data_IF_720821238102
#
_entry.id   IF_720821238102
#
_cell.length_a   1.000
_cell.length_b   1.000
_cell.length_c   1.000
_cell.angle_alpha   90.00
_cell.angle_beta   90.00
_cell.angle_gamma   90.00
#
_symmetry.space_group_name_H-M   'P 1'
#
loop_
_entity.id
_entity.type
_entity.pdbx_description
1 polymer ?
#
# COMPACT_ATOMS: atom_id res chain seq x y z
N UNK A 1 3.60 11.17 -21.76
CA UNK A 1 4.58 10.32 -20.68
C UNK A 1 3.08 9.42 -20.71
N UNK A 2 3.29 8.13 -21.41
CA UNK A 2 2.48 6.91 -20.89
C UNK A 2 2.04 6.46 -19.63
N UNK A 3 1.01 6.54 -19.31
CA UNK A 3 0.42 6.12 -17.79
C UNK A 3 0.92 4.58 -17.66
N UNK A 4 0.32 3.80 -19.06
CA UNK A 4 0.66 2.57 -19.27
C UNK A 4 1.90 1.99 -19.15
N UNK A 5 2.69 2.32 -19.35
CA UNK A 5 3.90 2.49 -19.47
C UNK A 5 4.85 2.48 -18.10
N UNK A 6 4.24 3.07 -17.63
CA UNK A 6 4.47 3.26 -16.27
C UNK A 6 4.07 2.33 -15.34
N UNK A 7 2.48 1.94 -15.13
CA UNK A 7 2.31 0.70 -14.73
C UNK A 7 2.41 -0.90 -14.67
N UNK A 8 2.89 -0.99 -15.99
CA UNK A 8 3.94 -2.15 -16.30
C UNK A 8 4.96 -2.45 -15.86
N UNK A 9 5.59 -1.77 -14.29
CA UNK A 9 7.05 -2.17 -14.34
C UNK A 9 6.78 -1.77 -12.69
N UNK A 10 8.15 -2.83 -12.33
CA UNK A 10 7.92 -2.32 -10.75
C UNK A 10 9.68 -1.16 -11.13
N UNK A 11 9.42 -0.65 -9.74
CA UNK A 11 10.95 0.46 -9.46
C UNK A 11 11.78 0.26 -8.42
N UNK A 12 12.53 0.88 -8.40
CA UNK A 12 13.70 0.39 -7.01
C UNK A 12 13.92 2.14 -6.27
N UNK A 13 14.11 2.10 -5.39
CA UNK A 13 14.69 3.70 -5.09
C UNK A 13 15.99 3.80 -5.00
N UNK A 14 16.33 4.68 -5.93
CA UNK A 14 17.87 4.45 -5.80
C UNK A 14 18.59 6.01 -5.37
N UNK A 15 18.28 7.00 -5.52
CA UNK A 15 18.54 8.36 -4.76
C UNK A 15 17.28 9.53 -4.11
N UNK A 16 17.40 10.19 -3.91
CA UNK A 16 16.52 11.26 -3.21
C UNK A 16 16.73 12.52 -2.39
N UNK A 17 16.42 13.73 -2.47
CA UNK A 17 17.23 14.80 -2.08
C UNK A 17 16.01 16.03 -1.83
N UNK A 18 16.52 16.39 -0.51
CA UNK A 18 15.07 17.69 -0.45
C UNK A 18 15.98 18.88 -1.04
N UNK A 19 15.64 19.55 -1.19
CA UNK A 19 15.57 21.34 -1.34
C UNK A 19 16.92 21.51 -0.82
N UNK A 20 16.54 21.15 0.38
CA UNK A 20 17.45 21.84 1.66
C UNK A 20 18.51 21.03 2.18
N UNK A 21 18.46 19.46 1.64
CA UNK A 21 19.75 19.11 2.06
C UNK A 21 19.14 17.23 1.88
N UNK A 22 19.79 16.43 2.98
CA UNK A 22 18.76 14.80 2.47
C UNK A 22 17.87 14.66 3.38
N UNK A 23 17.61 13.72 2.76
CA UNK A 23 16.33 13.08 3.27
C UNK A 23 16.39 12.20 4.67
N UNK A 24 15.74 12.44 5.53
CA UNK A 24 15.55 11.86 6.47
C UNK A 24 15.64 10.60 6.69
N UNK A 25 14.16 10.15 5.50
CA UNK A 25 14.67 8.62 5.21
C UNK A 25 16.07 8.10 4.70
N UNK A 26 17.22 8.80 4.39
CA UNK A 26 18.08 8.14 3.66
C UNK A 26 19.46 7.36 5.38
N UNK A 27 19.23 8.37 6.14
CA UNK A 27 20.02 7.89 6.94
C UNK A 27 19.54 6.74 7.87
N UNK A 28 18.53 5.99 7.69
CA UNK A 28 17.41 4.85 8.32
C UNK A 28 17.62 3.57 7.94
N UNK A 29 18.69 3.43 6.53
CA UNK A 29 18.65 2.66 5.63
C UNK A 29 17.68 2.04 5.01
N UNK A 30 16.97 3.29 4.30
CA UNK A 30 16.30 3.11 3.50
C UNK A 30 16.24 2.37 1.85
N UNK A 31 15.38 1.19 2.45
CA UNK A 31 14.85 1.02 0.51
C UNK A 31 13.85 0.97 0.55
N UNK A 32 13.18 1.13 -0.92
CA UNK A 32 11.95 1.04 -1.30
C UNK A 32 11.74 0.37 -2.72
N UNK A 33 11.11 -0.33 -2.93
CA UNK A 33 10.09 -0.70 -4.18
C UNK A 33 8.72 -0.74 -4.38
N UNK A 34 8.39 0.17 -5.61
CA UNK A 34 7.36 0.91 -6.14
C UNK A 34 6.41 0.45 -7.17
N UNK A 35 5.48 -0.52 -7.17
CA UNK A 35 4.29 -0.87 -8.15
C UNK A 35 3.54 0.80 -8.48
N UNK A 36 3.55 0.74 -9.62
CA UNK A 36 2.49 1.92 -10.36
C UNK A 36 1.26 1.09 -11.13
N UNK A 37 0.43 1.44 -10.71
CA UNK A 37 -0.92 1.31 -11.79
C UNK A 37 -1.76 2.41 -11.58
N UNK A 38 -2.35 2.38 -13.35
CA UNK A 38 -2.92 2.88 -13.99
C UNK A 38 -4.17 3.00 -13.09
N UNK A 39 -5.24 4.26 -12.39
CA UNK A 39 -6.05 4.49 -11.88
C UNK A 39 -7.43 5.59 -12.83
N UNK A 40 -8.95 5.40 -12.87
CA UNK A 40 -8.99 6.47 -13.18
C UNK A 40 -8.62 7.82 -13.33
N UNK A 41 -8.35 8.54 -14.10
CA UNK A 41 -8.16 10.23 -13.47
C UNK A 41 -6.20 10.23 -13.26
N UNK A 42 -5.86 8.78 -13.01
CA UNK A 42 -4.16 9.53 -12.44
C UNK A 42 -3.55 7.85 -12.26
N UNK A 43 -2.47 8.15 -11.01
CA UNK A 43 -2.03 7.25 -10.95
C UNK A 43 -1.67 6.49 -9.30
N UNK A 44 -1.79 5.08 -8.85
CA UNK A 44 -2.12 4.72 -8.06
C UNK A 44 -0.37 4.23 -7.43
N UNK A 45 0.19 4.73 -6.94
CA UNK A 45 2.12 4.16 -5.93
C UNK A 45 1.72 2.85 -4.91
N UNK A 46 1.90 2.28 -5.04
CA UNK A 46 1.89 1.29 -3.95
C UNK A 46 3.79 0.64 -3.81
N UNK A 47 4.00 1.47 -2.80
CA UNK A 47 5.53 1.31 -2.34
C UNK A 47 5.45 0.36 -0.95
N UNK A 48 6.75 -0.23 -1.19
CA UNK A 48 6.97 -1.22 -0.16
C UNK A 48 8.43 -0.93 0.35
N UNK A 49 8.32 0.00 1.50
CA UNK A 49 9.31 0.80 2.29
C UNK A 49 9.75 0.21 3.40
N UNK A 50 11.03 -0.17 3.32
CA UNK A 50 11.90 -1.01 4.67
C UNK A 50 13.37 0.08 5.05
N UNK A 51 13.04 -0.25 6.63
CA UNK A 51 13.83 0.69 6.93
C UNK A 51 14.85 -0.08 8.26
N UNK A 52 16.02 -0.32 7.76
CA UNK A 52 16.93 -1.48 8.10
C UNK A 52 17.40 -1.10 9.88
N UNK A 53 17.24 0.27 10.03
CA UNK A 53 17.77 0.53 11.37
C UNK A 53 16.50 0.83 12.39
N UNK A 54 15.14 0.74 11.78
CA UNK A 54 13.94 0.65 12.77
C UNK A 54 13.34 -0.79 12.89
N UNK A 55 14.32 -1.90 11.39
CA UNK A 55 13.86 -2.90 12.06
C UNK A 55 12.31 -3.20 11.70
N UNK A 56 11.86 -2.41 10.63
CA UNK A 56 10.30 -3.07 10.65
C UNK A 56 10.34 -2.44 8.48
N UNK A 57 9.14 -2.76 7.87
CA UNK A 57 8.49 -2.55 6.60
C UNK A 57 7.19 -1.88 6.58
N UNK A 58 6.86 -0.98 5.61
CA UNK A 58 5.61 -0.56 5.57
C UNK A 58 5.07 -0.78 3.82
N UNK A 59 3.69 -0.41 4.03
CA UNK A 59 3.33 -0.67 2.51
C UNK A 59 2.25 0.65 2.84
N UNK A 60 2.75 1.22 1.30
CA UNK A 60 2.30 2.87 1.70
C UNK A 60 1.36 2.75 0.35
N UNK A 61 0.19 3.12 0.22
CA UNK A 61 -1.01 3.17 -0.83
C UNK A 61 -0.71 4.97 -1.59
N UNK A 62 -0.41 5.78 -2.53
CA UNK A 62 -0.30 6.81 -2.65
C UNK A 62 -0.99 7.02 -3.77
N UNK A 63 -2.19 7.39 -3.97
CA UNK A 63 -2.74 8.59 -5.10
C UNK A 63 -2.09 9.76 -5.77
N UNK A 64 -1.55 9.69 -6.73
CA UNK A 64 -1.48 10.92 -7.85
C UNK A 64 -2.63 11.06 -8.95
N UNK A 65 -3.60 12.10 -8.71
CA UNK A 65 -4.38 12.69 -9.03
C UNK A 65 -4.17 14.15 -10.63
N UNK A 66 -4.30 13.75 -11.76
CA UNK A 66 -3.99 15.11 -12.43
C UNK A 66 -4.79 15.79 -12.09
N UNK A 67 -4.22 17.32 -12.59
CA UNK A 67 -4.75 18.23 -11.55
C UNK A 67 -4.61 19.80 -12.79
N UNK A 68 -5.82 20.45 -13.12
CA UNK A 68 -5.70 21.29 -13.68
C UNK A 68 -6.04 22.41 -13.19
N UNK A 69 -4.93 22.82 -11.35
CA UNK A 69 -5.05 23.52 -10.57
C UNK A 69 -3.93 24.60 -11.57
N UNK A 70 -4.56 25.93 -11.80
CA UNK A 70 -3.71 27.08 -12.59
C UNK A 70 -2.37 27.43 -12.46
N UNK A 71 -1.98 27.34 -10.99
CA UNK A 71 -0.82 27.86 -9.86
C UNK A 71 0.30 26.73 -10.42
N UNK A 72 0.24 25.59 -11.03
CA UNK A 72 1.27 24.33 -11.29
C UNK A 72 1.16 23.80 -12.83
N UNK A 73 2.90 23.88 -13.12
CA UNK A 73 3.29 23.39 -14.38
C UNK A 73 2.23 21.62 -14.41
N UNK A 74 1.45 21.19 -15.05
CA UNK A 74 0.63 19.92 -15.11
C UNK A 74 1.17 18.99 -13.94
N UNK A 75 0.37 19.34 -12.98
CA UNK A 75 0.59 19.02 -11.22
C UNK A 75 -0.03 17.97 -10.98
N UNK A 76 0.67 16.99 -10.50
CA UNK A 76 -0.26 16.25 -9.58
C UNK A 76 -0.56 16.49 -7.94
N UNK A 77 -2.09 16.13 -8.04
CA UNK A 77 -2.45 16.18 -6.41
C UNK A 77 -1.73 14.67 -5.58
N UNK A 78 -0.90 14.69 -4.69
CA UNK A 78 -0.53 13.49 -3.89
C UNK A 78 -1.08 13.42 -2.52
N UNK A 79 -1.82 12.37 -2.41
CA UNK A 79 -3.00 11.90 -0.84
C UNK A 79 -2.33 10.30 -1.11
N UNK A 80 -1.91 10.12 0.75
CA UNK A 80 -2.17 9.17 0.83
C UNK A 80 -2.92 8.74 1.46
N UNK A 81 -3.47 7.26 1.09
CA UNK A 81 -4.83 6.64 1.00
C UNK A 81 -4.45 5.36 1.90
N UNK A 82 -3.57 4.67 1.91
CA UNK A 82 -3.11 3.64 3.06
C UNK A 82 -1.77 3.94 3.92
N UNK A 83 -1.26 3.63 5.10
CA UNK A 83 -0.24 2.86 5.21
C UNK A 83 -0.12 1.94 6.42
N UNK A 84 0.12 1.04 5.99
CA UNK A 84 0.49 -0.14 7.29
C UNK A 84 2.18 -0.58 7.21
N UNK A 85 2.37 -0.39 8.73
CA UNK A 85 4.00 -1.00 8.88
C UNK A 85 3.43 -2.38 9.99
N UNK A 86 5.04 -3.53 9.56
CA UNK A 86 5.23 -4.33 10.53
C UNK A 86 6.49 -4.36 10.43
N UNK A 87 6.81 -4.68 11.68
CA UNK A 87 6.04 -5.18 12.71
C UNK A 87 5.64 -3.61 13.34
N UNK A 88 4.07 -3.63 13.94
CA UNK A 88 3.65 -2.28 14.59
C UNK A 88 4.83 -1.67 15.66
N UNK A 89 5.29 -0.16 15.23
CA UNK A 89 6.44 0.53 15.96
C UNK A 89 6.13 1.83 15.23
N UNK A 90 6.39 2.64 16.75
CA UNK A 90 6.50 3.96 16.26
C UNK A 90 7.47 4.13 15.76
N UNK A 91 8.72 3.80 16.09
CA UNK A 91 9.89 4.25 15.00
C UNK A 91 9.64 3.92 13.43
N UNK A 92 8.81 3.02 13.12
CA UNK A 92 8.13 2.94 11.63
C UNK A 92 7.34 4.33 11.40
N UNK A 93 6.52 4.43 12.24
CA UNK A 93 5.16 5.58 11.97
C UNK A 93 5.68 7.24 11.51
N UNK A 94 5.50 7.32 10.53
CA UNK A 94 5.48 9.50 10.22
C UNK A 94 4.23 9.15 10.10
N UNK A 95 4.11 10.65 10.51
CA UNK A 95 2.80 11.36 10.05
C UNK A 95 2.23 11.41 8.83
N UNK A 96 1.11 10.66 8.58
CA UNK A 96 0.49 10.24 7.30
C UNK A 96 0.89 11.66 6.03
N UNK A 97 1.50 11.31 5.05
CA UNK A 97 1.41 12.42 3.82
C UNK A 97 0.46 13.48 3.80
N UNK A 98 0.16 14.41 3.72
CA UNK A 98 -0.99 15.48 3.92
C UNK A 98 -1.30 15.54 2.07
N UNK A 99 -2.37 16.04 1.72
CA UNK A 99 -2.64 16.21 0.50
C UNK A 99 -1.83 17.40 0.15
N UNK A 100 -1.14 16.74 -1.14
CA UNK A 100 -0.08 17.80 -1.47
C UNK A 100 0.47 17.85 -2.95
N UNK A 101 0.38 19.08 -4.01
CA UNK A 101 1.19 19.04 -5.49
C UNK A 101 2.77 18.38 -5.50
N UNK A 102 2.48 18.06 -6.93
CA UNK A 102 3.46 17.32 -7.07
C UNK A 102 4.10 17.05 -8.33
N UNK A 103 4.85 16.51 -9.13
CA UNK A 103 5.07 16.08 -10.42
C UNK A 103 5.73 14.79 -10.41
N UNK A 104 5.13 14.04 -11.20
CA UNK A 104 5.36 12.91 -11.74
C UNK A 104 6.42 13.14 -13.27
N UNK A 105 7.09 12.30 -13.02
CA UNK A 105 8.25 13.10 -14.37
C UNK A 105 9.37 11.68 -14.43
N UNK A 106 9.32 11.30 -16.37
CA UNK A 106 10.55 10.18 -16.78
C UNK A 106 11.55 11.17 -17.45
N UNK A 107 12.89 10.52 -17.15
CA UNK A 107 13.99 11.04 -17.47
C UNK A 107 14.68 10.02 -18.36
N UNK A 108 14.69 9.87 -19.27
CA UNK A 108 15.15 8.69 -19.38
C UNK A 108 14.75 7.03 -19.40
N UNK A 109 15.28 5.94 -18.89
CA UNK A 109 15.02 5.60 -18.10
C UNK A 109 14.85 5.02 -16.57
N UNK A 110 14.62 6.26 -15.79
CA UNK A 110 14.44 6.70 -14.55
C UNK A 110 12.98 7.19 -14.38
N UNK A 111 12.39 6.87 -12.80
CA UNK A 111 11.32 7.50 -12.94
C UNK A 111 11.54 8.54 -11.97
N UNK A 112 11.31 9.92 -11.63
CA UNK A 112 11.24 10.66 -10.64
C UNK A 112 9.96 11.23 -10.35
N UNK A 113 9.59 11.31 -9.19
CA UNK A 113 8.42 11.99 -7.84
C UNK A 113 8.78 12.85 -7.06
N UNK A 114 8.07 14.13 -7.49
CA UNK A 114 8.62 15.51 -6.62
C UNK A 114 7.17 15.38 -5.60
N UNK A 115 7.91 15.44 -4.60
CA UNK A 115 6.36 15.53 -3.97
C UNK A 115 6.76 16.68 -2.73
N UNK A 116 6.14 18.02 -3.16
CA UNK A 116 6.33 19.00 -2.28
C UNK A 116 5.32 18.94 -0.80
N UNK A 117 5.90 19.79 0.28
CA UNK A 117 5.52 19.40 1.75
C UNK A 117 5.74 17.93 2.18
N UNK A 118 6.94 17.15 1.91
CA UNK A 118 7.29 15.93 2.65
C UNK A 118 7.39 16.31 4.11
N UNK A 119 6.93 15.18 4.92
CA UNK A 119 7.02 15.16 6.15
C UNK A 119 8.72 14.10 6.20
N UNK A 120 9.12 13.71 4.81
CA UNK A 120 10.78 13.38 4.68
C UNK A 120 12.10 14.77 4.91
N UNK A 121 10.85 15.78 4.12
CA UNK A 121 12.03 16.90 4.19
C UNK A 121 11.52 18.30 4.99
N UNK A 122 11.07 17.82 6.28
CA UNK A 122 10.26 18.47 7.01
C UNK A 122 9.20 19.85 6.52
N UNK A 123 8.74 19.60 5.63
CA UNK A 123 7.89 20.52 4.94
C UNK A 123 8.46 20.84 3.62
N UNK A 124 9.37 20.75 3.06
CA UNK A 124 10.53 20.81 1.87
C UNK A 124 9.88 19.92 0.85
N UNK A 125 9.97 20.31 -0.16
CA UNK A 125 9.92 19.41 -1.31
C UNK A 125 10.91 18.08 -1.67
N UNK A 126 10.36 17.03 -1.39
CA UNK A 126 11.46 15.94 -1.91
C UNK A 126 11.70 15.57 -3.32
N UNK A 127 12.62 14.81 -4.13
CA UNK A 127 12.36 14.60 -4.81
C UNK A 127 13.13 13.06 -4.93
N UNK A 128 12.71 12.23 -4.73
CA UNK A 128 12.71 10.70 -5.44
C UNK A 128 13.02 10.13 -6.96
N UNK A 129 13.66 9.54 -6.58
CA UNK A 129 14.49 8.66 -8.14
C UNK A 129 14.35 7.23 -7.93
N UNK A 130 14.13 6.77 -9.19
CA UNK A 130 13.43 5.24 -9.27
C UNK A 130 14.06 5.06 -10.66
N UNK A 131 14.97 3.77 -10.30
CA UNK A 131 15.16 2.55 -11.68
C UNK A 131 14.08 1.43 -11.94
N UNK A 132 13.87 1.55 -13.07
CA UNK A 132 13.35 0.20 -13.26
C UNK A 132 13.77 -0.94 -12.78
N UNK A 133 13.31 -1.89 -12.39
CA UNK A 133 13.39 -3.77 -11.89
C UNK A 133 12.49 -4.58 -12.79
N UNK A 134 13.03 -5.50 -12.65
CA UNK A 134 12.18 -6.84 -13.10
C UNK A 134 11.25 -7.04 -11.34
N UNK A 135 9.72 -7.46 -11.60
CA UNK A 135 8.48 -7.26 -10.71
C UNK A 135 9.08 -8.60 -9.65
N UNK A 136 8.91 -8.24 -8.01
CA UNK A 136 10.02 -8.79 -7.68
C UNK A 136 8.80 -10.43 -7.70
N UNK A 137 9.77 -11.53 -7.37
CA UNK A 137 9.63 -12.88 -8.06
C UNK A 137 9.53 -13.34 -6.22
N UNK A 138 9.32 -13.03 -5.49
CA UNK A 138 9.10 -13.76 -4.24
C UNK A 138 8.03 -12.66 -3.47
N UNK A 139 6.77 -13.67 -3.19
CA UNK A 139 6.27 -13.43 -2.33
C UNK A 139 5.95 -13.91 -1.18
N UNK A 140 5.96 -12.79 0.00
CA UNK A 140 6.67 -12.69 1.09
C UNK A 140 5.21 -12.76 2.08
N UNK A 141 5.15 -13.04 3.33
CA UNK A 141 3.66 -13.22 3.46
C UNK A 141 3.79 -12.18 4.28
N UNK A 142 4.33 -11.87 4.94
CA UNK A 142 4.41 -10.24 5.89
C UNK A 142 4.30 -9.10 4.98
N UNK A 143 4.71 -8.85 3.88
CA UNK A 143 4.60 -8.15 2.15
C UNK A 143 2.99 -8.45 2.24
N UNK A 144 2.64 -9.75 1.43
CA UNK A 144 1.67 -9.58 1.16
C UNK A 144 0.01 -9.30 2.44
N UNK A 145 0.60 -9.88 3.74
CA UNK A 145 -0.46 -9.38 4.15
C UNK A 145 -0.80 -7.40 4.73
N UNK A 146 0.59 -6.98 4.50
CA UNK A 146 0.57 -5.77 4.92
C UNK A 146 -0.09 -4.70 3.40
N UNK A 147 -0.11 -5.45 2.32
CA UNK A 147 -0.67 -5.41 1.06
C UNK A 147 -2.22 -5.10 1.66
N UNK A 148 -2.29 -6.45 1.51
CA UNK A 148 -3.80 -6.94 2.01
C UNK A 148 -4.69 -5.70 3.07
N UNK A 149 -4.18 -5.42 4.45
CA UNK A 149 -4.65 -4.65 5.02
C UNK A 149 -4.45 -3.18 4.53
N UNK A 150 -3.23 -2.66 3.37
CA UNK A 150 -3.37 -1.30 2.92
C UNK A 150 -4.59 -1.59 2.23
N UNK A 151 -5.01 -2.17 1.12
CA UNK A 151 -6.27 -2.31 0.53
C UNK A 151 -7.25 -2.22 1.06
N UNK A 152 -7.49 -2.51 2.05
CA UNK A 152 -8.76 -2.72 3.07
C UNK A 152 -8.70 -1.85 4.09
N UNK A 153 -7.91 -0.66 3.62
CA UNK A 153 -7.69 0.64 4.66
C UNK A 153 -8.40 1.81 3.21
N UNK A 154 -7.38 1.08 1.81
CA UNK A 154 -7.97 1.89 0.69
C UNK A 154 -9.49 1.66 0.32
N UNK A 155 -9.99 0.58 0.78
CA UNK A 155 -11.22 -0.06 0.53
C UNK A 155 -11.29 0.08 -1.37
N UNK A 156 -10.28 -0.80 -1.79
CA UNK A 156 -9.49 -1.16 -2.96
C UNK A 156 -9.94 -2.84 -2.80
N UNK A 157 -11.44 -3.19 -3.30
CA UNK A 157 -11.83 -4.45 -3.55
C UNK A 157 -11.10 -5.55 -4.78
N UNK A 158 -10.36 -4.84 -5.32
CA UNK A 158 -9.98 -5.80 -7.22
C UNK A 158 -8.14 -5.78 -6.05
N UNK A 159 -7.79 -5.05 -5.90
CA UNK A 159 -6.39 -5.09 -5.21
C UNK A 159 -6.71 -6.35 -3.94
N UNK A 160 -7.20 -6.49 -3.11
CA UNK A 160 -7.69 -7.11 -2.59
C UNK A 160 -7.69 -8.89 -3.18
N UNK A 161 -8.78 -8.77 -4.15
CA UNK A 161 -8.95 -9.85 -4.76
C UNK A 161 -7.61 -10.77 -5.46
N UNK A 162 -6.76 -9.64 -5.85
CA UNK A 162 -5.43 -9.76 -6.89
C UNK A 162 -4.71 -10.30 -6.10
N UNK A 163 -4.50 -10.56 -4.86
CA UNK A 163 -3.84 -10.94 -3.27
C UNK A 163 -3.97 -12.50 -3.65
N UNK A 164 -5.23 -13.20 -4.21
CA UNK A 164 -5.56 -14.55 -3.85
C UNK A 164 -5.13 -15.11 -4.95
N UNK A 165 -4.90 -16.64 -5.46
CA UNK A 165 -5.00 -17.04 -6.12
C UNK A 165 -6.41 -17.24 -7.16
N UNK A 166 -6.06 -16.99 -8.74
CA UNK A 166 -7.44 -16.75 -9.53
C UNK A 166 -8.15 -18.19 -9.14
N UNK A 167 -7.74 -19.23 -8.74
CA UNK A 167 -8.71 -20.51 -8.23
C UNK A 167 -8.92 -20.48 -6.24
N UNK A 168 -8.10 -19.46 -6.02
CA UNK A 168 -7.88 -19.07 -4.36
C UNK A 168 -9.15 -18.66 -3.67
N UNK A 169 -9.66 -18.49 -2.49
CA UNK A 169 -10.75 -18.55 -1.70
C UNK A 169 -10.56 -17.23 -0.57
N UNK A 170 -12.03 -17.05 -0.08
CA UNK A 170 -11.67 -16.54 1.37
C UNK A 170 -13.02 -16.88 2.24
N UNK A 171 -12.52 -17.40 3.22
CA UNK A 171 -13.69 -18.10 4.10
C UNK A 171 -14.20 -16.70 5.18
N UNK A 172 -15.45 -16.52 5.32
CA UNK A 172 -16.18 -15.63 6.27
C UNK A 172 -16.32 -16.23 7.24
N UNK A 173 -15.72 -16.00 9.00
CA UNK A 173 -16.10 -16.87 10.12
C UNK A 173 -17.44 -15.89 10.75
N UNK A 174 -17.77 -14.35 9.99
CA UNK A 174 -18.88 -13.97 10.82
C UNK A 174 -20.52 -14.50 9.78
N UNK A 175 -20.46 -14.88 9.11
CA UNK A 175 -21.19 -15.25 8.00
C UNK A 175 -21.70 -16.07 8.17
N UNK A 176 -21.33 -17.56 9.03
CA UNK A 176 -21.62 -19.00 8.80
C UNK A 176 -23.14 -19.52 7.74
N UNK A 177 -22.38 -20.59 7.31
CA UNK A 177 -23.50 -21.29 6.50
C UNK A 177 -24.90 -22.10 7.64
N UNK A 178 -25.46 -22.65 7.49
CA UNK A 178 -26.64 -23.02 7.78
C UNK A 178 -26.01 -24.71 8.82
N UNK A 179 -24.91 -24.75 8.72
CA UNK A 179 -24.14 -25.86 9.11
C UNK A 179 -23.05 -25.44 10.04
N UNK A 180 -22.88 -23.74 10.17
CA UNK A 180 -22.08 -23.81 11.12
C UNK A 180 -20.63 -23.11 10.65
N UNK A 181 -20.46 -23.33 9.23
CA UNK A 181 -19.30 -23.51 8.37
C UNK A 181 -19.24 -22.08 7.92
N UNK A 182 -17.53 -21.11 7.91
CA UNK A 182 -17.55 -20.67 7.81
C UNK A 182 -18.31 -20.36 5.74
N UNK A 183 -18.89 -18.66 5.26
CA UNK A 183 -19.06 -18.69 4.31
C UNK A 183 -18.15 -18.62 3.03
N UNK A 184 -18.11 -19.35 2.30
CA UNK A 184 -16.90 -19.64 1.17
C UNK A 184 -17.04 -18.57 -0.30
N UNK A 185 -16.38 -17.15 -0.42
CA UNK A 185 -15.80 -16.57 -1.84
C UNK A 185 -15.34 -17.14 -2.29
N UNK A 186 -15.61 -17.73 -3.43
CA UNK A 186 -14.41 -18.36 -4.34
C UNK A 186 -13.97 -17.47 -5.26
N UNK A 187 -12.74 -17.57 -5.93
CA UNK A 187 -12.81 -16.90 -7.31
C UNK A 187 -12.27 -15.86 -6.83
N UNK A 188 -11.35 -14.76 -8.15
CA UNK A 188 -11.60 -13.23 -7.84
C UNK A 188 -12.54 -12.51 -7.80
N UNK A 189 -13.70 -12.60 -8.24
CA UNK A 189 -15.06 -12.56 -8.15
C UNK A 189 -15.78 -12.82 -7.16
N UNK A 190 -15.73 -13.15 -6.17
CA UNK A 190 -16.32 -13.92 -5.13
C UNK A 190 -15.78 -13.37 -3.94
N UNK A 191 -14.67 -13.51 -4.02
CA UNK A 191 -13.76 -12.29 -3.58
C UNK A 191 -13.95 -10.74 -3.05
N UNK A 192 -13.82 -10.73 -4.86
CA UNK A 192 -14.08 -9.39 -4.63
C UNK A 192 -15.56 -8.17 -4.54
N UNK A 193 -16.54 -9.59 -4.74
CA UNK A 193 -17.61 -8.68 -4.20
C UNK A 193 -18.22 -9.19 -2.61
N UNK A 194 -17.17 -9.77 -1.93
CA UNK A 194 -17.19 -9.96 -0.69
C UNK A 194 -16.96 -8.81 0.34
N UNK A 195 -15.58 -8.12 -0.91
CA UNK A 195 -14.86 -7.10 -0.16
C UNK A 195 -15.71 -5.53 -0.06
N UNK A 196 -16.31 -5.55 -1.02
CA UNK A 196 -16.87 -4.80 -1.69
C UNK A 196 -18.42 -4.05 -1.02
N UNK A 197 -19.08 -5.39 -0.45
CA UNK A 197 -20.07 -5.73 0.41
C UNK A 197 -19.71 -4.96 1.77
N UNK A 198 -18.38 -5.66 2.37
CA UNK A 198 -17.90 -5.06 3.54
C UNK A 198 -17.35 -3.29 3.71
N UNK A 199 -17.04 -3.18 2.44
CA UNK A 199 -16.75 -1.65 2.28
C UNK A 199 -17.66 -1.02 2.76
N UNK A 200 -19.13 -1.48 1.92
CA UNK A 200 -20.76 -0.50 1.72
C UNK A 200 -21.12 -0.70 3.34
N UNK A 201 -20.90 -1.15 4.00
CA UNK A 201 -21.32 -2.16 5.52
C UNK A 201 -20.74 -1.54 6.65
N UNK A 202 -19.25 -1.38 6.52
CA UNK A 202 -18.64 -1.12 7.56
C UNK A 202 -17.65 -0.17 7.44
N UNK A 203 -17.84 0.77 6.34
CA UNK A 203 -16.66 1.96 6.18
C UNK A 203 -15.89 2.49 6.78
N UNK A 204 -16.21 2.56 8.22
CA UNK A 204 -15.71 2.60 9.37
C UNK A 204 -14.35 1.93 10.11
N UNK A 205 -14.63 0.81 9.42
CA UNK A 205 -13.72 -0.46 10.21
C UNK A 205 -12.21 -0.43 9.58
N UNK A 206 -10.99 0.00 10.21
CA UNK A 206 -9.50 0.05 10.12
C UNK A 206 -9.39 -1.24 10.60
N UNK A 207 -8.16 -2.13 10.53
CA UNK A 207 -7.38 -3.20 10.69
C UNK A 207 -5.51 -3.07 10.69
N UNK A 208 -5.42 -3.40 12.50
CA UNK A 208 -3.73 -2.83 12.39
C UNK A 208 -3.17 -4.70 12.97
N UNK A 209 -1.85 -4.77 12.03
CA UNK A 209 -1.64 -5.89 12.01
C UNK A 209 -0.76 -6.40 13.32
N UNK A 210 -1.27 -7.61 13.69
CA UNK A 210 -0.30 -7.96 14.86
C UNK A 210 0.85 -8.77 14.57
N UNK A 211 0.59 -9.73 14.24
CA UNK A 211 1.34 -10.86 14.26
C UNK A 211 1.42 -12.03 12.34
N UNK A 212 2.41 -11.87 12.25
CA UNK A 212 2.45 -12.70 10.53
C UNK A 212 2.62 -13.93 10.95
N UNK A 213 1.68 -15.24 10.69
CA UNK A 213 2.32 -16.77 10.51
C UNK A 213 1.90 -17.17 9.38
N UNK A 214 2.92 -18.15 8.77
CA UNK A 214 2.99 -19.01 7.46
C UNK A 214 1.98 -20.25 7.96
N UNK A 215 0.99 -20.74 7.34
CA UNK A 215 0.66 -21.91 7.56
C UNK A 215 0.71 -22.80 6.59
N UNK A 216 1.61 -23.89 6.26
CA UNK A 216 1.39 -24.77 5.27
C UNK A 216 -0.12 -25.70 5.41
N UNK A 217 -0.83 -25.27 4.87
CA UNK A 217 -2.18 -26.41 4.79
C UNK A 217 -1.97 -27.66 4.08
N UNK A 218 -2.42 -29.01 4.51
CA UNK A 218 -2.28 -30.27 4.02
C UNK A 218 -2.42 -30.66 2.68
N UNK A 219 -3.32 -29.58 2.40
CA UNK A 219 -3.17 -29.70 0.55
C UNK A 219 -2.15 -29.14 -0.31
N UNK A 220 -1.56 -28.57 0.76
CA UNK A 220 0.40 -27.96 -0.22
C UNK A 220 -0.06 -26.72 -0.82
N UNK A 221 -1.20 -25.97 -0.10
CA UNK A 221 -1.55 -24.67 -0.89
C UNK A 221 -0.57 -23.64 0.40
N UNK A 222 -0.23 -22.71 0.41
CA UNK A 222 0.42 -21.70 1.37
C UNK A 222 -1.01 -21.26 1.79
N UNK A 223 -1.10 -20.88 3.07
CA UNK A 223 -2.22 -20.13 3.78
C UNK A 223 -1.66 -18.79 4.40
N UNK A 224 -2.05 -17.77 4.61
CA UNK A 224 -0.92 -16.97 5.34
C UNK A 224 -2.29 -16.53 6.36
N UNK A 225 -1.61 -16.52 7.98
CA UNK A 225 -2.69 -16.40 9.14
C UNK A 225 -1.89 -14.76 9.33
N UNK A 226 -3.25 -14.05 9.77
CA UNK A 226 -2.63 -12.68 9.97
C UNK A 226 -3.32 -12.56 11.85
N UNK A 227 -3.07 -12.30 12.84
CA UNK A 227 -3.54 -11.85 13.91
C UNK A 227 -3.81 -10.28 13.57
N UNK A 228 -4.76 -9.65 13.32
CA UNK A 228 -5.58 -8.07 13.69
C UNK A 228 -6.35 -7.92 14.50
N UNK A 229 -6.08 -6.26 15.08
CA UNK A 229 -6.95 -5.57 15.98
C UNK A 229 -7.42 -4.95 14.98
N UNK A 230 -9.02 -4.87 15.10
CA UNK A 230 -10.29 -3.85 14.80
C UNK A 230 -9.72 -2.47 15.41
N UNK A 231 -9.68 -1.32 14.61
CA UNK A 231 -9.21 -0.07 14.80
C UNK A 231 -10.23 0.95 14.39
N UNK A 232 -10.49 1.95 15.12
CA UNK A 232 -10.97 3.28 14.90
C UNK A 232 -10.93 3.62 13.29
N UNK A 233 -11.19 3.95 12.46
CA UNK A 233 -10.45 4.89 11.46
C UNK A 233 -9.07 5.88 11.61
N UNK A 234 -8.79 6.27 12.87
CA UNK A 234 -8.08 7.05 12.62
C UNK A 234 -6.81 6.38 13.26
N UNK A 235 -7.10 5.26 13.45
CA UNK A 235 -6.16 4.12 14.02
C UNK A 235 -5.45 4.58 15.25
N UNK A 236 -6.36 5.05 16.08
CA UNK A 236 -6.01 6.01 17.32
C UNK A 236 -6.35 4.72 19.04
N UNK A 237 -7.45 3.84 18.76
CA UNK A 237 -7.89 2.93 19.86
C UNK A 237 -8.26 1.42 19.08
N UNK A 238 -8.15 0.17 19.70
CA UNK A 238 -8.90 -1.00 19.41
C UNK A 238 -10.33 -0.35 19.46
N UNK A 239 -10.90 -1.37 18.59
CA UNK A 239 -12.28 -1.46 19.00
C UNK A 239 -12.95 -2.76 19.53
N UNK A 240 -13.62 -3.05 20.30
CA UNK A 240 -14.33 -4.30 20.93
C UNK A 240 -14.63 -4.99 19.78
N UNK A 241 -14.13 -6.30 19.38
CA UNK A 241 -14.04 -7.28 18.33
C UNK A 241 -15.67 -8.47 18.68
#
# INVERSE_FOLDING_TARGET
MDPVVLASRAWRYVEGTCTEGILDMSVRGFSEALAVHEVPGGLLFVADRQFEVDGCAQTVRLSAQRTDAPSAPAGWAFTELARVSYPDSPRCERAPQEDVPGEVRMRGPRLELFVRRSSWCGGYEARLVYEQIAPPSNVDAQRTLRHFVAAFHDRDSLALAALYAPSGYHDDPHRPDEAGRPTRHSGHAGVQAYFASVFHQVPWLALRLREVHEAEAADGVLRLHAEVEYMDPRMTAPRPG
#
